data_IF_712756166404
#
_entry.id   IF_712756166404
#
_cell.length_a   1.000
_cell.length_b   1.000
_cell.length_c   1.000
_cell.angle_alpha   90.00
_cell.angle_beta   90.00
_cell.angle_gamma   90.00
#
_symmetry.space_group_name_H-M   'P 1'
#
loop_
_entity.id
_entity.type
_entity.pdbx_description
1 polymer ?
#
# COMPACT_ATOMS: atom_id res chain seq x y z
N UNK A 1 -0.33 -23.97 -3.05
CA UNK A 1 -1.05 -24.17 -4.18
C UNK A 1 -0.48 -23.05 -5.42
N UNK A 2 -1.20 -23.51 -6.22
CA UNK A 2 -0.69 -22.93 -7.53
C UNK A 2 -1.06 -21.41 -7.84
N UNK A 3 -0.18 -20.72 -8.02
CA UNK A 3 -0.31 -18.93 -8.90
C UNK A 3 -1.94 -19.12 -9.33
N UNK A 4 -2.07 -20.19 -10.35
CA UNK A 4 -3.28 -20.12 -11.53
C UNK A 4 -4.90 -20.21 -10.29
N UNK A 5 -4.10 -21.40 -9.16
CA UNK A 5 -4.97 -21.69 -8.16
C UNK A 5 -6.17 -20.28 -7.73
N UNK A 6 -5.29 -19.80 -6.84
CA UNK A 6 -5.51 -18.72 -5.92
C UNK A 6 -5.84 -16.95 -6.82
N UNK A 7 -5.42 -16.95 -8.16
CA UNK A 7 -6.35 -15.98 -9.12
C UNK A 7 -7.67 -16.51 -8.81
N UNK A 8 -8.03 -17.37 -9.55
CA UNK A 8 -9.34 -18.82 -9.72
C UNK A 8 -9.99 -18.33 -8.32
N UNK A 9 -8.99 -18.38 -7.02
CA UNK A 9 -10.29 -18.14 -6.02
C UNK A 9 -10.42 -16.97 -5.32
N UNK A 10 -9.82 -15.79 -6.18
CA UNK A 10 -9.99 -14.80 -5.81
C UNK A 10 -11.15 -13.87 -6.51
N UNK A 11 -11.13 -14.19 -8.02
CA UNK A 11 -12.28 -13.51 -8.65
C UNK A 11 -13.63 -14.71 -8.77
N UNK A 12 -12.99 -16.21 -7.93
CA UNK A 12 -14.67 -16.33 -7.39
C UNK A 12 -15.23 -16.13 -5.77
N UNK A 13 -14.15 -16.00 -5.38
CA UNK A 13 -14.37 -14.26 -3.93
C UNK A 13 -15.26 -13.26 -4.60
N UNK A 14 -14.90 -12.64 -5.35
CA UNK A 14 -15.42 -11.51 -6.02
C UNK A 14 -16.76 -11.81 -7.09
N UNK A 15 -16.87 -12.71 -7.34
CA UNK A 15 -18.19 -13.50 -8.40
C UNK A 15 -18.99 -13.71 -6.89
N UNK A 16 -18.64 -14.60 -6.02
CA UNK A 16 -19.92 -15.29 -4.63
C UNK A 16 -20.02 -13.95 -4.05
N UNK A 17 -19.33 -13.00 -3.80
CA UNK A 17 -20.41 -11.60 -3.43
C UNK A 17 -21.37 -11.61 -4.05
N UNK A 18 -21.30 -11.58 -5.65
CA UNK A 18 -23.06 -11.27 -6.67
C UNK A 18 -23.81 -12.16 -6.44
N UNK A 19 -23.69 -13.62 -5.43
CA UNK A 19 -24.31 -14.42 -6.05
C UNK A 19 -25.82 -14.66 -4.34
N UNK A 20 -25.84 -14.20 -3.21
CA UNK A 20 -26.15 -14.15 -2.19
C UNK A 20 -27.38 -13.23 -2.38
N UNK A 21 -28.63 -13.87 -2.22
CA UNK A 21 -30.14 -13.37 -3.12
C UNK A 21 -30.36 -12.56 -1.58
N UNK A 22 -31.14 -11.28 -2.07
CA UNK A 22 -32.73 -10.87 -1.18
C UNK A 22 -31.93 -9.98 -0.13
N UNK A 23 -31.28 -9.28 -0.18
CA UNK A 23 -31.28 -7.73 0.07
C UNK A 23 -30.20 -7.15 -0.52
N UNK A 24 -30.83 -6.67 -1.85
CA UNK A 24 -29.55 -5.78 -2.65
C UNK A 24 -28.26 -5.38 -2.11
N UNK A 25 -27.68 -5.49 -0.91
CA UNK A 25 -26.67 -4.75 -0.71
C UNK A 25 -25.80 -4.25 -1.93
N UNK A 26 -26.09 -3.15 -2.00
CA UNK A 26 -25.29 -2.38 -3.70
C UNK A 26 -23.81 -2.54 -2.95
N UNK A 27 -23.09 -3.34 -3.96
CA UNK A 27 -21.85 -3.44 -4.32
C UNK A 27 -21.40 -1.76 -4.68
N UNK A 28 -20.46 -1.12 -3.74
CA UNK A 28 -20.01 -0.41 -4.73
C UNK A 28 -18.02 -0.99 -5.30
N UNK A 29 -18.13 -0.56 -6.75
CA UNK A 29 -16.60 -0.51 -7.15
C UNK A 29 -16.13 0.55 -7.74
N UNK A 30 -14.96 0.49 -7.05
CA UNK A 30 -14.42 1.71 -7.93
C UNK A 30 -12.72 1.19 -8.39
N UNK A 31 -12.22 1.62 -9.32
CA UNK A 31 -10.60 1.47 -9.43
C UNK A 31 -9.51 2.42 -9.54
N UNK A 32 -8.22 2.51 -9.53
CA UNK A 32 -7.17 3.50 -9.57
C UNK A 32 -6.30 2.98 -10.36
N UNK A 33 -5.97 3.90 -11.35
CA UNK A 33 -4.23 3.78 -12.10
C UNK A 33 -3.36 4.81 -11.22
N UNK A 34 -2.58 4.61 -11.78
CA UNK A 34 -1.14 5.53 -11.19
C UNK A 34 -0.10 5.16 -12.23
N UNK A 35 0.78 5.96 -12.62
CA UNK A 35 2.16 6.09 -13.27
C UNK A 35 3.20 6.52 -12.71
N UNK A 36 3.65 6.28 -11.95
CA UNK A 36 4.91 6.91 -11.21
C UNK A 36 6.83 6.38 -11.54
N UNK A 37 7.25 8.07 -10.97
CA UNK A 37 8.69 7.69 -11.54
C UNK A 37 9.70 6.76 -11.07
N UNK A 38 9.12 6.43 -9.35
CA UNK A 38 9.47 5.65 -8.56
C UNK A 38 8.54 4.57 -7.81
N UNK A 39 8.64 3.38 -7.54
CA UNK A 39 7.47 2.80 -6.40
C UNK A 39 8.24 2.82 -5.23
N UNK A 40 8.09 3.63 -4.20
CA UNK A 40 8.41 3.91 -3.33
C UNK A 40 7.49 3.55 -1.84
N UNK A 41 8.08 2.30 -1.41
CA UNK A 41 7.36 1.82 -0.09
C UNK A 41 8.17 1.62 1.24
N UNK A 42 7.45 2.49 2.04
CA UNK A 42 8.31 2.81 3.86
C UNK A 42 9.57 3.08 3.21
N UNK A 43 9.73 3.87 2.28
CA UNK A 43 10.62 4.86 2.50
C UNK A 43 12.09 3.87 1.02
N UNK A 44 11.94 2.80 0.75
CA UNK A 44 12.37 2.04 0.10
C UNK A 44 11.75 1.89 -1.20
N UNK A 45 12.44 1.93 -2.28
CA UNK A 45 12.08 1.94 -3.88
C UNK A 45 11.89 0.11 -3.68
N UNK A 46 10.81 -0.21 -4.83
CA UNK A 46 10.10 -1.08 -5.33
C UNK A 46 10.63 -1.50 -6.63
N UNK A 47 11.10 -0.20 -7.19
CA UNK A 47 10.96 -0.40 -8.70
C UNK A 47 12.35 -0.09 -9.06
N UNK A 48 13.76 -0.56 -8.14
CA UNK A 48 14.51 -0.06 -8.29
C UNK A 48 14.83 1.81 -8.77
N UNK A 49 14.08 2.88 -8.39
CA UNK A 49 14.48 3.89 -9.03
C UNK A 49 13.22 4.00 -10.53
N UNK A 50 13.47 3.50 -11.39
CA UNK A 50 12.27 3.09 -12.63
C UNK A 50 11.24 3.31 -12.37
N UNK A 51 10.76 3.92 -12.71
CA UNK A 51 9.27 4.28 -13.45
C UNK A 51 8.30 2.88 -13.57
N UNK A 52 7.59 3.09 -12.78
CA UNK A 52 6.22 2.19 -12.38
C UNK A 52 4.56 2.67 -13.01
N UNK A 53 3.91 1.32 -13.23
CA UNK A 53 2.73 1.28 -13.49
C UNK A 53 1.93 0.53 -12.47
N UNK A 54 0.82 1.10 -12.13
CA UNK A 54 0.09 1.08 -10.76
C UNK A 54 -2.07 1.09 -11.29
N UNK A 55 -1.82 -0.15 -11.10
CA UNK A 55 -3.73 -0.44 -11.34
C UNK A 55 -4.33 -1.02 -10.15
N UNK A 56 -5.34 -0.84 -9.45
CA UNK A 56 -6.23 -1.39 -8.19
C UNK A 56 -7.45 -1.07 -8.88
N UNK A 57 -8.62 -1.99 -8.22
CA UNK A 57 -9.79 -2.73 -7.98
C UNK A 57 -10.27 -2.82 -6.87
N UNK A 58 -11.42 -2.18 -6.24
CA UNK A 58 -12.09 -2.32 -4.90
C UNK A 58 -13.66 -2.49 -4.93
N UNK A 59 -14.25 -3.61 -4.24
CA UNK A 59 -15.60 -3.84 -4.13
C UNK A 59 -15.57 -3.85 -2.78
N UNK A 60 -16.56 -2.43 -2.73
CA UNK A 60 -17.44 -3.07 -1.06
C UNK A 60 -18.49 -2.80 -1.14
N UNK A 61 -19.03 -3.15 0.75
CA UNK A 61 -20.58 -3.26 0.66
C UNK A 61 -21.25 -2.49 2.06
N UNK A 62 -22.05 -1.83 2.21
CA UNK A 62 -22.57 -0.53 2.47
C UNK A 62 -22.42 -1.27 4.48
N UNK A 63 -21.92 -2.18 5.34
CA UNK A 63 -21.53 -2.36 5.87
C UNK A 63 -20.22 -2.61 6.62
N UNK A 64 -19.08 -1.88 5.32
CA UNK A 64 -17.84 -1.51 5.67
C UNK A 64 -16.91 -2.49 5.05
N UNK A 65 -16.91 -4.06 4.81
CA UNK A 65 -16.80 -4.71 4.09
C UNK A 65 -15.81 -4.69 3.08
N UNK A 66 -15.44 -5.17 2.62
CA UNK A 66 -14.50 -4.50 1.10
C UNK A 66 -13.54 -6.01 0.72
N UNK A 67 -13.28 -6.31 -0.59
CA UNK A 67 -11.95 -6.34 -1.23
C UNK A 67 -11.50 -5.80 -2.10
N UNK A 68 -10.30 -5.95 -2.43
CA UNK A 68 -9.19 -5.47 -3.55
C UNK A 68 -8.12 -5.89 -4.00
N UNK A 69 -7.76 -5.71 -5.56
CA UNK A 69 -6.56 -6.27 -5.76
C UNK A 69 -5.91 -4.66 -6.22
N UNK A 70 -4.42 -5.00 -6.24
CA UNK A 70 -3.89 -3.95 -6.40
C UNK A 70 -2.34 -4.43 -7.26
N UNK A 71 -1.74 -3.52 -8.03
CA UNK A 71 -0.53 -4.24 -9.06
C UNK A 71 0.42 -3.02 -8.96
N UNK A 72 1.77 -3.80 -9.39
CA UNK A 72 2.91 -2.96 -9.86
C UNK A 72 3.65 -3.77 -10.78
N UNK A 73 4.59 -3.40 -11.77
CA UNK A 73 5.39 -3.47 -11.99
C UNK A 73 6.90 -3.12 -10.61
N UNK A 74 7.61 -4.07 -10.54
CA UNK A 74 8.47 -3.89 -9.42
C UNK A 74 10.22 -4.41 -10.38
N UNK A 75 11.27 -4.03 -9.38
CA UNK A 75 12.29 -4.33 -9.45
C UNK A 75 13.53 -4.31 -8.48
N UNK A 76 13.85 -5.34 -8.47
CA UNK A 76 14.30 -5.22 -6.46
C UNK A 76 16.21 -5.41 -6.77
N UNK A 77 16.79 -4.37 -6.08
CA UNK A 77 18.30 -4.61 -6.09
C UNK A 77 18.74 -5.75 -4.70
N UNK A 78 20.00 -6.64 -4.53
CA UNK A 78 20.33 -7.55 -5.89
C UNK A 78 18.56 -7.87 -6.68
N UNK A 79 18.63 -8.25 -7.48
CA UNK A 79 17.51 -9.07 -8.80
C UNK A 79 17.35 -10.22 -7.72
N UNK A 80 15.90 -10.17 -7.63
CA UNK A 80 15.57 -11.82 -6.68
C UNK A 80 14.32 -12.29 -7.70
N UNK A 81 14.96 -11.74 -9.36
CA UNK A 81 13.52 -12.71 -10.36
C UNK A 81 11.97 -11.93 -10.11
N UNK A 82 11.36 -11.36 -9.21
CA UNK A 82 10.43 -10.34 -8.97
C UNK A 82 10.62 -9.31 -10.22
N UNK A 83 9.23 -9.43 -10.96
CA UNK A 83 8.71 -8.18 -12.11
C UNK A 83 7.88 -7.78 -12.01
N UNK A 84 6.86 -8.12 -11.10
CA UNK A 84 5.38 -7.64 -10.32
C UNK A 84 5.03 -8.21 -9.39
N UNK A 85 4.51 -7.04 -8.57
CA UNK A 85 3.14 -7.24 -7.33
C UNK A 85 2.05 -7.27 -7.49
N UNK A 86 1.61 -7.98 -6.88
CA UNK A 86 0.44 -8.13 -6.48
C UNK A 86 0.09 -8.09 -5.50
N UNK A 87 -1.49 -7.01 -4.75
CA UNK A 87 -1.80 -6.88 -2.97
C UNK A 87 -3.47 -7.25 -3.18
N UNK A 88 -3.39 -8.48 -2.69
CA UNK A 88 -4.83 -9.00 -2.32
C UNK A 88 -5.56 -9.03 -1.20
N UNK A 89 -6.25 -8.00 -0.99
CA UNK A 89 -6.54 -7.32 0.73
C UNK A 89 -8.23 -7.74 0.57
N UNK A 90 -8.44 -7.97 1.94
CA UNK A 90 -9.71 -7.85 2.39
C UNK A 90 -9.74 -7.56 4.07
N UNK A 91 -10.77 -6.55 4.16
CA UNK A 91 -10.65 -5.62 5.33
C UNK A 91 -12.32 -5.13 5.47
N UNK A 92 -12.11 -4.33 6.16
CA UNK A 92 -13.08 -3.49 6.80
C UNK A 92 -12.64 -2.30 6.99
N UNK A 93 -13.53 -1.00 6.38
CA UNK A 93 -13.60 0.75 6.66
C UNK A 93 -14.73 1.20 7.29
N UNK A 94 -14.87 1.80 8.03
CA UNK A 94 -16.18 2.72 8.53
C UNK A 94 -15.72 3.73 9.72
N UNK A 95 -16.69 4.34 10.17
CA UNK A 95 -16.72 5.55 10.83
C UNK A 95 -17.06 5.20 12.35
N UNK A 96 -15.94 5.09 13.08
CA UNK A 96 -16.17 4.77 14.54
C UNK A 96 -16.51 5.94 15.18
N UNK A 97 -16.28 7.16 15.00
CA UNK A 97 -17.21 8.12 15.77
C UNK A 97 -16.95 9.15 14.85
N UNK A 98 -17.78 10.91 15.40
CA UNK A 98 -17.72 11.82 14.32
C UNK A 98 -16.21 12.31 14.63
N UNK A 99 -15.74 12.42 13.06
CA UNK A 99 -13.90 13.20 13.01
C UNK A 99 -13.09 11.67 12.77
N UNK A 100 -13.69 10.71 13.10
CA UNK A 100 -13.01 9.53 13.13
C UNK A 100 -12.97 8.16 12.30
N UNK A 101 -12.22 8.05 11.46
CA UNK A 101 -12.48 6.75 10.35
C UNK A 101 -11.63 5.16 11.00
N UNK A 102 -12.43 4.52 10.61
CA UNK A 102 -11.02 2.88 11.01
C UNK A 102 -11.01 2.34 9.82
N UNK A 103 -9.61 1.96 9.20
CA UNK A 103 -9.72 1.22 8.02
C UNK A 103 -8.97 -0.16 8.86
N UNK A 104 -9.02 -1.65 8.63
CA UNK A 104 -8.39 -3.07 9.57
C UNK A 104 -8.76 -3.51 8.24
N UNK A 105 -7.29 -4.45 7.72
CA UNK A 105 -7.31 -5.33 6.55
C UNK A 105 -6.15 -6.24 6.58
N UNK A 106 -6.39 -7.60 6.18
CA UNK A 106 -5.35 -8.37 5.83
C UNK A 106 -4.70 -7.99 4.07
N UNK A 107 -3.56 -7.90 3.95
CA UNK A 107 -2.93 -7.79 2.71
C UNK A 107 -1.90 -9.05 2.60
N UNK A 108 -2.49 -9.62 1.56
CA UNK A 108 -1.28 -10.54 0.99
C UNK A 108 -0.40 -10.13 -0.19
N UNK A 109 0.67 -9.69 0.09
CA UNK A 109 1.73 -9.30 -1.26
C UNK A 109 2.02 -10.89 -2.20
N UNK A 110 1.78 -10.34 -3.45
CA UNK A 110 2.15 -12.04 -4.68
C UNK A 110 3.26 -11.59 -5.45
N UNK A 111 4.54 -12.24 -5.05
CA UNK A 111 5.36 -12.00 -6.31
C UNK A 111 5.47 -12.69 -6.99
N UNK A 112 4.71 -12.80 -8.72
CA UNK A 112 4.87 -14.30 -9.21
C UNK A 112 5.89 -14.09 -9.93
N UNK A 113 6.53 -15.48 -10.40
CA UNK A 113 7.79 -16.06 -11.36
C UNK A 113 8.88 -15.98 -10.62
N UNK A 114 9.32 -15.44 -9.10
CA UNK A 114 10.44 -15.55 -8.63
C UNK A 114 10.84 -17.15 -8.12
N UNK A 115 12.50 -17.35 -8.22
CA UNK A 115 12.70 -18.51 -8.24
C UNK A 115 12.90 -18.60 -5.93
N UNK A 116 12.53 -18.04 -5.46
CA UNK A 116 12.19 -18.15 -4.00
C UNK A 116 10.47 -17.70 -3.54
N UNK A 117 10.19 -17.96 -2.13
CA UNK A 117 9.04 -17.27 -1.59
C UNK A 117 9.31 -16.68 -1.45
N UNK A 118 8.71 -14.77 -2.11
CA UNK A 118 8.47 -13.76 -1.25
C UNK A 118 7.65 -13.45 -0.81
N UNK A 119 6.21 -14.15 -0.91
CA UNK A 119 4.76 -13.70 -0.56
C UNK A 119 4.87 -13.79 0.60
N UNK A 120 3.98 -13.04 1.41
CA UNK A 120 3.60 -12.59 2.97
C UNK A 120 2.35 -11.97 2.86
N UNK A 121 2.10 -12.17 4.53
CA UNK A 121 1.14 -11.30 4.31
C UNK A 121 1.31 -10.47 5.74
N UNK A 122 0.06 -9.57 5.77
CA UNK A 122 0.40 -8.59 6.42
C UNK A 122 -1.19 -7.78 7.24
N UNK A 123 -1.32 -7.71 8.80
CA UNK A 123 -2.45 -7.38 9.12
C UNK A 123 -1.99 -5.51 9.71
N UNK A 124 -2.62 -4.91 8.94
CA UNK A 124 -2.97 -3.26 8.50
C UNK A 124 -4.02 -2.41 9.55
N UNK A 125 -3.39 -1.74 10.09
CA UNK A 125 -4.70 -1.03 10.87
C UNK A 125 -4.05 0.31 10.66
N UNK A 126 -5.54 1.10 10.57
CA UNK A 126 -5.28 3.01 10.08
C UNK A 126 -6.45 3.67 10.52
N UNK A 127 -6.38 4.38 11.59
CA UNK A 127 -6.99 5.25 12.72
C UNK A 127 -6.81 6.80 11.58
N UNK A 128 -8.32 7.11 10.88
CA UNK A 128 -7.88 8.35 10.52
C UNK A 128 -9.08 9.76 11.44
N UNK A 129 -8.38 10.75 11.80
CA UNK A 129 -9.06 11.82 12.42
C UNK A 129 -8.93 13.41 11.20
N UNK A 130 -10.46 13.63 11.02
CA UNK A 130 -10.79 14.24 10.32
C UNK A 130 -10.21 14.60 8.95
N UNK A 131 -9.84 13.54 8.40
CA UNK A 131 -9.11 13.40 7.02
C UNK A 131 -8.35 14.58 7.17
N UNK A 132 -7.55 14.35 8.47
CA UNK A 132 -6.42 15.04 8.32
C UNK A 132 -4.70 14.75 8.88
N UNK A 133 -5.26 13.86 10.04
CA UNK A 133 -4.19 13.46 10.18
C UNK A 133 -4.71 11.46 10.49
N UNK A 134 -3.34 11.10 10.12
CA UNK A 134 -3.68 9.57 10.69
C UNK A 134 -2.53 8.41 11.22
N UNK A 135 -2.71 7.81 12.02
CA UNK A 135 -1.90 6.21 12.43
C UNK A 135 -2.34 5.36 11.68
N UNK A 136 -1.25 4.51 11.00
CA UNK A 136 -0.88 3.43 10.86
C UNK A 136 -0.17 2.55 11.50
N UNK A 137 -0.94 1.07 11.95
CA UNK A 137 -0.25 0.15 12.29
C UNK A 137 -0.05 -1.39 11.24
N UNK A 138 0.93 -1.75 11.39
CA UNK A 138 0.89 -2.48 10.62
C UNK A 138 1.15 -3.86 11.14
N UNK A 139 1.23 -5.18 10.87
CA UNK A 139 2.19 -6.65 11.45
C UNK A 139 2.23 -7.59 10.66
N UNK A 140 3.38 -8.22 10.99
CA UNK A 140 3.67 -9.79 10.16
C UNK A 140 3.86 -10.35 10.62
N UNK A 141 3.75 -11.71 10.87
CA UNK A 141 4.85 -12.60 11.26
C UNK A 141 5.94 -13.86 10.36
N UNK A 142 5.86 -12.87 9.44
CA UNK A 142 7.03 -12.91 8.00
C UNK A 142 6.97 -12.09 7.71
N UNK A 143 7.48 -10.63 8.53
CA UNK A 143 7.39 -9.16 7.38
C UNK A 143 8.42 -9.65 6.31
N UNK A 144 7.99 -9.32 4.75
CA UNK A 144 9.36 -8.88 3.65
C UNK A 144 9.71 -10.71 3.33
N UNK A 145 8.87 -11.43 3.63
CA UNK A 145 9.40 -12.68 3.11
C UNK A 145 10.50 -13.13 3.80
N UNK A 146 10.78 -12.79 4.73
CA UNK A 146 12.09 -12.99 5.95
C UNK A 146 12.04 -14.23 6.97
N UNK A 147 10.86 -14.66 6.82
CA UNK A 147 10.45 -15.67 8.17
C UNK A 147 10.61 -15.25 9.32
N UNK A 148 10.43 -14.12 9.46
CA UNK A 148 10.75 -13.33 10.92
C UNK A 148 9.25 -12.52 11.10
N UNK A 149 9.03 -11.95 12.62
CA UNK A 149 8.02 -10.86 12.75
C UNK A 149 8.96 -9.60 12.58
N UNK A 150 7.76 -8.60 11.69
CA UNK A 150 7.88 -7.21 11.56
C UNK A 150 6.88 -6.57 12.35
N UNK A 151 6.93 -5.28 12.87
CA UNK A 151 5.73 -4.17 13.17
C UNK A 151 5.88 -3.16 12.64
N UNK A 152 5.36 -2.40 11.93
CA UNK A 152 5.30 -0.95 11.70
C UNK A 152 4.15 0.31 12.21
N UNK A 153 4.67 1.37 12.10
CA UNK A 153 3.83 2.70 12.70
C UNK A 153 4.33 3.65 12.05
N UNK A 154 3.08 4.23 11.33
CA UNK A 154 3.33 5.52 10.77
C UNK A 154 2.50 6.31 10.87
N UNK A 155 2.69 7.48 11.16
CA UNK A 155 2.22 9.15 11.72
C UNK A 155 2.20 9.96 10.48
N UNK A 156 1.15 10.32 10.03
CA UNK A 156 1.08 11.64 8.98
C UNK A 156 -0.02 12.30 9.46
N UNK A 157 -0.18 13.41 8.17
CA UNK A 157 -0.53 14.76 8.72
C UNK A 157 -0.92 15.33 7.58
N UNK A 158 -2.38 15.87 6.85
CA UNK A 158 -2.62 16.07 5.94
C UNK A 158 -3.49 17.88 5.90
N UNK A 159 -2.44 18.90 5.39
CA UNK A 159 -2.61 19.81 5.36
C UNK A 159 -3.57 20.75 3.94
N UNK A 160 -4.49 20.75 3.59
CA UNK A 160 -4.65 21.67 2.64
C UNK A 160 -4.52 23.02 2.58
N UNK A 161 -3.67 23.53 1.24
CA UNK A 161 -3.42 24.97 1.51
C UNK A 161 -4.52 25.99 0.18
N UNK A 162 -4.80 25.04 -0.62
CA UNK A 162 -6.31 25.38 -1.42
C UNK A 162 -6.64 24.63 -1.79
N UNK A 163 -7.82 24.67 -2.73
CA UNK A 163 -8.83 24.40 -3.04
C UNK A 163 -8.74 22.84 -3.78
N UNK A 164 -7.67 22.91 -4.57
CA UNK A 164 -6.56 21.67 -5.17
C UNK A 164 -5.31 21.72 -4.77
N UNK A 165 -4.79 21.70 -3.80
CA UNK A 165 -3.74 21.95 -3.35
C UNK A 165 -3.46 21.57 -2.10
N UNK A 166 -3.13 20.60 -1.81
CA UNK A 166 -2.45 19.81 -0.04
C UNK A 166 -1.35 19.14 0.02
N UNK A 167 -0.66 19.49 1.12
CA UNK A 167 0.77 18.71 1.35
C UNK A 167 0.27 17.70 2.54
N UNK A 168 0.77 16.91 2.44
CA UNK A 168 1.04 15.40 3.07
C UNK A 168 1.92 15.29 3.57
N UNK A 169 2.24 15.01 5.11
CA UNK A 169 3.74 14.55 5.82
C UNK A 169 3.31 13.46 6.14
N UNK A 170 4.73 12.43 6.86
CA UNK A 170 4.70 11.68 7.84
C UNK A 170 6.26 11.02 7.77
N UNK A 171 5.83 10.56 9.13
CA UNK A 171 7.17 9.70 9.37
C UNK A 171 6.90 8.32 9.99
N UNK A 172 7.60 7.60 9.66
CA UNK A 172 7.30 6.07 9.41
C UNK A 172 8.31 5.35 10.26
N UNK A 173 8.00 4.42 11.38
CA UNK A 173 9.26 3.48 11.94
C UNK A 173 8.78 2.13 12.08
N UNK A 174 9.76 1.12 11.41
CA UNK A 174 9.87 -0.68 11.26
C UNK A 174 10.70 -0.90 12.01
N UNK A 175 9.83 -1.97 13.27
CA UNK A 175 10.53 -2.59 13.90
C UNK A 175 10.72 -4.22 13.42
N UNK A 176 11.87 -4.52 13.28
CA UNK A 176 12.19 -5.62 12.79
C UNK A 176 12.95 -7.18 13.31
N UNK A 177 12.54 -8.36 13.34
CA UNK A 177 13.60 -8.94 14.00
C UNK A 177 14.92 -8.99 13.94
N UNK A 178 15.83 -8.80 14.94
CA UNK A 178 17.03 -8.48 14.81
C UNK A 178 17.64 -9.39 13.98
N UNK A 179 17.61 -11.02 14.00
CA UNK A 179 17.83 -12.25 12.75
C UNK A 179 17.57 -11.07 11.50
N UNK A 180 16.56 -10.58 10.55
CA UNK A 180 16.27 -9.81 9.59
C UNK A 180 17.03 -8.77 9.39
N UNK A 181 17.31 -7.60 10.41
CA UNK A 181 17.89 -7.09 9.74
C UNK A 181 17.61 -5.23 10.77
N UNK A 182 18.63 -4.27 11.33
CA UNK A 182 18.06 -3.37 11.98
C UNK A 182 16.83 -2.71 11.92
N UNK A 183 15.93 -1.84 12.64
CA UNK A 183 14.96 -1.63 13.00
C UNK A 183 15.37 -0.30 12.07
N UNK A 184 14.29 0.27 11.26
CA UNK A 184 14.27 1.94 10.27
C UNK A 184 13.52 2.49 10.42
N UNK A 185 13.87 4.15 10.30
CA UNK A 185 12.75 5.50 10.08
C UNK A 185 12.81 5.62 8.83
N UNK A 186 11.77 5.99 8.42
CA UNK A 186 11.98 6.79 7.19
C UNK A 186 10.61 7.82 7.53
N UNK A 187 11.16 9.04 6.44
CA UNK A 187 9.83 10.32 6.39
C UNK A 187 9.43 10.55 5.14
N UNK A 188 8.45 11.42 4.82
CA UNK A 188 8.29 11.70 3.50
C UNK A 188 7.43 12.86 3.78
N UNK A 189 7.30 13.65 2.44
CA UNK A 189 7.15 14.80 2.69
C UNK A 189 6.08 15.12 0.77
N UNK A 190 4.86 15.23 0.75
CA UNK A 190 4.72 15.31 -0.74
C UNK A 190 3.56 16.72 -1.20
N UNK A 191 3.62 17.26 -2.19
CA UNK A 191 2.60 17.96 -2.76
C UNK A 191 1.89 17.32 -3.63
N UNK A 192 -0.06 17.66 -3.32
CA UNK A 192 -0.23 17.19 -4.41
C UNK A 192 -1.14 18.11 -5.12
N UNK A 193 -1.47 17.99 -6.35
CA UNK A 193 -2.63 18.64 -6.83
C UNK A 193 -3.61 17.90 -7.61
N UNK A 194 -4.46 18.37 -7.32
CA UNK A 194 -5.99 18.13 -8.02
C UNK A 194 -5.79 18.34 -9.45
N UNK A 195 -6.12 18.18 -10.40
CA UNK A 195 -6.44 18.25 -11.73
C UNK A 195 -7.49 18.10 -12.17
N UNK A 196 -8.09 17.10 -12.06
CA UNK A 196 -9.57 16.89 -11.94
C UNK A 196 -10.22 16.28 -10.81
N UNK A 197 -11.58 15.81 -11.07
CA UNK A 197 -12.28 14.83 -10.12
C UNK A 197 -11.72 13.57 -10.05
N UNK A 198 -10.78 13.26 -10.60
CA UNK A 198 -10.78 11.88 -11.43
C UNK A 198 -9.09 12.04 -11.37
N UNK A 199 -7.95 12.77 -11.20
CA UNK A 199 -7.03 12.89 -11.33
C UNK A 199 -5.95 13.95 -10.70
N UNK A 200 -5.25 13.17 -10.09
CA UNK A 200 -4.24 14.23 -9.13
C UNK A 200 -2.84 13.91 -9.72
N UNK A 201 -1.65 15.03 -9.15
CA UNK A 201 -0.43 15.06 -9.84
C UNK A 201 -0.16 15.17 -8.07
N UNK A 202 1.25 14.34 -8.15
CA UNK A 202 1.92 13.97 -6.59
C UNK A 202 3.42 13.94 -6.99
N UNK A 203 3.91 14.91 -6.07
CA UNK A 203 5.17 15.27 -6.25
C UNK A 203 5.84 14.94 -5.12
N UNK A 204 6.76 13.78 -4.39
CA UNK A 204 6.93 13.42 -2.75
C UNK A 204 8.82 13.41 -3.27
N UNK A 205 8.77 13.85 -2.02
CA UNK A 205 10.36 13.68 -1.44
C UNK A 205 10.18 12.65 -0.13
N UNK A 206 10.87 11.54 -0.36
CA UNK A 206 11.71 11.07 0.78
C UNK A 206 12.97 10.62 0.84
N UNK A 207 12.90 10.28 2.64
CA UNK A 207 14.51 10.21 2.79
C UNK A 207 14.09 8.88 4.12
N UNK A 208 15.56 8.45 4.45
CA UNK A 208 15.43 7.38 5.39
C UNK A 208 16.85 7.49 6.15
N UNK A 209 16.60 6.89 7.58
CA UNK A 209 18.09 6.70 7.98
C UNK A 209 19.30 6.00 7.39
N UNK A 210 20.05 5.67 8.48
CA UNK A 210 21.39 5.13 7.92
C UNK A 210 20.88 3.41 8.23
N UNK A 211 20.18 3.15 8.83
CA UNK A 211 19.70 1.60 9.08
C UNK A 211 19.02 1.28 7.83
N UNK A 212 17.85 1.95 6.87
CA UNK A 212 17.56 1.51 6.33
C UNK A 212 18.09 1.54 5.03
N UNK A 213 19.45 2.32 4.38
CA UNK A 213 20.34 2.24 3.78
C UNK A 213 21.15 1.08 4.09
N UNK A 214 21.90 0.37 5.14
CA UNK A 214 21.94 -0.43 5.06
C UNK A 214 21.76 -1.56 4.77
N UNK A 215 20.11 -1.99 5.11
CA UNK A 215 18.98 -2.87 4.77
C UNK A 215 18.63 -3.49 3.39
N UNK A 216 18.66 -1.91 2.86
CA UNK A 216 18.05 -1.68 1.13
C UNK A 216 19.20 -1.05 0.78
N UNK A 217 20.28 -1.57 0.58
CA UNK A 217 21.63 -0.90 -0.34
C UNK A 217 21.08 -0.63 -1.79
N UNK A 218 20.94 0.83 -2.32
CA UNK A 218 20.49 1.44 -3.18
C UNK A 218 18.91 2.06 -3.65
N UNK A 219 18.62 0.91 -2.57
CA UNK A 219 17.03 1.11 -3.06
C UNK A 219 16.75 2.19 -1.51
N UNK A 220 17.32 2.57 -0.87
CA UNK A 220 16.80 3.21 0.34
C UNK A 220 17.55 4.78 0.85
N UNK A 221 17.22 5.93 1.11
CA UNK A 221 17.64 7.13 1.09
C UNK A 221 17.25 7.97 0.79
N UNK A 222 17.59 9.04 0.53
CA UNK A 222 17.14 10.46 -0.22
C UNK A 222 16.73 10.29 -1.91
N UNK A 223 15.35 10.53 -2.19
CA UNK A 223 14.69 10.07 -3.60
C UNK A 223 13.93 10.88 -3.75
N UNK A 224 13.56 11.18 -4.91
CA UNK A 224 12.40 11.96 -5.40
C UNK A 224 11.30 10.86 -6.26
N UNK A 225 9.54 11.62 -6.07
CA UNK A 225 8.72 10.86 -6.07
C UNK A 225 7.61 11.29 -7.24
N UNK A 226 7.72 11.27 -8.44
CA UNK A 226 6.33 12.05 -9.07
C UNK A 226 5.68 11.04 -9.98
N UNK A 227 4.42 10.76 -9.29
CA UNK A 227 3.18 10.72 -9.35
C UNK A 227 1.80 11.19 -10.48
N UNK A 228 1.48 10.70 -11.73
CA UNK A 228 -0.05 10.66 -11.85
C UNK A 228 -0.81 9.66 -11.19
N UNK A 229 -2.02 9.92 -10.61
CA UNK A 229 -3.09 9.24 -10.16
C UNK A 229 -4.47 9.40 -10.67
N UNK A 230 -5.00 8.40 -10.88
CA UNK A 230 -6.47 8.70 -11.53
C UNK A 230 -7.51 7.46 -10.15
N UNK A 231 -8.50 7.64 -10.19
CA UNK A 231 -9.47 7.36 -9.10
C UNK A 231 -10.87 7.14 -10.34
N UNK A 232 -11.22 6.03 -9.77
CA UNK A 232 -12.93 5.99 -10.89
C UNK A 232 -14.14 5.01 -10.31
#
# INVERSE_FOLDING_TARGET
MNSKGMMAAVVAALAGLLGIGSAQAQVKVSGSAALTSDYVWRGSSQSDGDPAVQAGAKAAIPSGWYASVWGSNVSFRPDNGARSEFDLVAGWSGTLAPDWALDANLTRYVYPGTGRALDWTELNTTLTWKQRAWLQLAHSNDALAGGHRGTYAQLGVRVPLHERVRLEAAVGQYWLASAQGPDYLHGQLSAIATLTPAWELRATVHDTDSAAKRLFPGNAGGRWELALQGSF
#
